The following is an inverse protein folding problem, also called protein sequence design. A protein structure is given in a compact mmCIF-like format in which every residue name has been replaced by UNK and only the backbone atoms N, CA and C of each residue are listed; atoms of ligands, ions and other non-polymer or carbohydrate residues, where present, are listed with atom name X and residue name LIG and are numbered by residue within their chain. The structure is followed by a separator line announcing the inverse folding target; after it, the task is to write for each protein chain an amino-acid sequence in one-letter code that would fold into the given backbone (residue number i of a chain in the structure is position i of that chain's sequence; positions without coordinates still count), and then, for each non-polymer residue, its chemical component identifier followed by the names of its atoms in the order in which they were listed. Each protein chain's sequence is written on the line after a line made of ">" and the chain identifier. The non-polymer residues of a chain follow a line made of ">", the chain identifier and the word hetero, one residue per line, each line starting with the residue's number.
data_IF_459519362405
#
_entry.id   IF_459519362405
#
_cell.length_a   1.000
_cell.length_b   1.000
_cell.length_c   1.000
_cell.angle_alpha   90.00
_cell.angle_beta   90.00
_cell.angle_gamma   90.00
#
_symmetry.space_group_name_H-M   'P 1'
#
loop_
_entity.id
_entity.type
_entity.pdbx_description
1 polymer ?
#
# COMPACT_ATOMS: atom_id res chain seq x y z
N UNK A 1 38.66 15.29 6.31
CA UNK A 1 37.75 15.04 5.77
C UNK A 1 37.10 15.06 6.95
N UNK A 2 36.03 15.31 7.15
CA UNK A 2 35.09 15.12 8.26
C UNK A 2 34.16 13.86 8.19
N UNK A 3 34.33 12.68 8.95
CA UNK A 3 34.04 11.55 8.66
C UNK A 3 32.04 12.06 8.44
N UNK A 4 31.67 11.70 7.50
CA UNK A 4 30.16 11.70 7.08
C UNK A 4 29.54 11.08 8.34
N UNK A 5 28.60 11.17 9.09
CA UNK A 5 28.71 10.69 10.30
C UNK A 5 26.91 9.89 9.81
N UNK A 6 26.99 8.41 9.26
CA UNK A 6 26.19 7.67 8.13
C UNK A 6 24.81 7.71 9.20
N UNK A 7 24.38 8.26 8.30
CA UNK A 7 22.28 8.61 9.03
C UNK A 7 21.64 7.38 9.75
N UNK A 8 21.55 7.50 10.28
CA UNK A 8 21.26 6.45 11.54
C UNK A 8 20.04 6.08 10.83
N UNK A 9 20.14 4.85 9.76
CA UNK A 9 18.56 4.19 9.29
C UNK A 9 17.81 3.62 10.33
N UNK A 10 16.16 3.97 9.93
CA UNK A 10 15.41 3.17 10.47
C UNK A 10 14.84 2.13 10.00
N UNK A 11 15.68 1.11 10.47
CA UNK A 11 15.42 0.15 9.64
C UNK A 11 13.99 -0.86 9.90
N UNK A 12 13.11 -0.77 11.01
CA UNK A 12 12.05 -1.66 11.43
C UNK A 12 10.99 -0.79 10.53
N UNK A 13 11.08 0.57 10.77
CA UNK A 13 10.15 1.34 9.87
C UNK A 13 10.23 1.97 8.30
N UNK A 14 11.39 1.25 8.03
CA UNK A 14 11.86 1.00 6.40
C UNK A 14 10.94 -0.06 5.79
N UNK A 15 11.89 -1.74 6.68
CA UNK A 15 10.75 -2.71 6.64
C UNK A 15 8.93 -2.65 6.66
N UNK A 16 8.66 -2.03 7.93
CA UNK A 16 6.95 -1.91 7.57
C UNK A 16 6.55 -1.39 6.56
N UNK A 17 6.84 -0.05 5.59
CA UNK A 17 6.97 0.91 4.64
C UNK A 17 6.69 -0.31 3.42
N UNK A 18 7.72 -0.69 3.59
CA UNK A 18 8.26 -1.49 2.15
C UNK A 18 7.08 -2.62 1.79
N UNK A 19 7.02 -3.09 2.99
CA UNK A 19 5.92 -4.43 2.99
C UNK A 19 4.51 -3.32 2.89
N UNK A 20 3.62 -1.92 3.04
CA UNK A 20 2.85 -1.88 2.05
C UNK A 20 2.94 -1.11 1.10
N UNK A 21 4.30 -0.51 1.07
CA UNK A 21 4.63 0.09 -0.70
C UNK A 21 4.27 -1.77 -1.51
N UNK A 22 5.32 -2.80 -1.61
CA UNK A 22 4.73 -3.76 -1.91
C UNK A 22 3.27 -4.35 -2.10
N UNK A 23 2.81 -4.41 -1.13
CA UNK A 23 1.09 -4.54 -1.13
C UNK A 23 0.07 -3.88 -2.10
N UNK A 24 0.41 -2.43 -1.73
CA UNK A 24 -0.35 -1.26 -3.07
C UNK A 24 0.30 -1.38 -4.28
N UNK A 25 1.48 -1.62 -4.60
CA UNK A 25 2.33 -2.35 -5.97
C UNK A 25 1.30 -3.71 -6.05
N UNK A 26 1.01 -4.39 -5.83
CA UNK A 26 0.47 -5.71 -6.14
C UNK A 26 -0.93 -5.25 -6.32
N UNK A 27 -1.91 -4.53 -5.40
CA UNK A 27 -3.14 -3.86 -5.53
C UNK A 27 -3.08 -3.13 -7.18
N UNK A 28 -2.23 -2.28 -7.62
CA UNK A 28 -2.03 -1.50 -8.68
C UNK A 28 -1.91 -2.73 -9.99
N UNK A 29 -1.28 -3.35 -9.74
CA UNK A 29 -0.78 -4.39 -10.37
C UNK A 29 -2.37 -5.11 -11.25
N UNK A 30 -2.60 -5.62 -10.17
CA UNK A 30 -3.96 -6.14 -10.02
C UNK A 30 -5.03 -5.25 -11.04
N UNK A 31 -5.17 -4.11 -10.68
CA UNK A 31 -5.79 -3.26 -11.35
C UNK A 31 -5.46 -3.02 -13.00
N UNK A 32 -4.17 -3.16 -13.52
CA UNK A 32 -4.28 -3.02 -14.42
C UNK A 32 -3.76 -4.74 -15.40
N UNK A 33 -4.10 -5.75 -14.40
CA UNK A 33 -4.23 -6.89 -15.34
C UNK A 33 -5.47 -6.60 -16.01
N UNK A 34 -6.67 -6.13 -14.75
CA UNK A 34 -8.05 -6.16 -15.62
C UNK A 34 -8.62 -5.32 -16.56
N UNK A 35 -7.39 -4.04 -16.36
CA UNK A 35 -7.76 -3.19 -17.24
C UNK A 35 -7.08 -3.76 -18.77
N UNK A 36 -5.95 -3.99 -18.70
CA UNK A 36 -5.01 -4.95 -20.08
C UNK A 36 -6.53 -5.78 -20.40
N UNK A 37 -7.13 -6.71 -19.35
CA UNK A 37 -8.12 -7.44 -20.57
C UNK A 37 -9.27 -6.75 -20.90
N UNK A 38 -9.79 -5.54 -20.70
CA UNK A 38 -10.53 -5.08 -21.36
C UNK A 38 -10.45 -4.83 -22.84
N UNK A 39 -8.60 -4.70 -23.31
CA UNK A 39 -8.14 -4.55 -23.86
C UNK A 39 -8.07 -3.28 -25.06
N UNK A 40 -7.87 -3.59 -26.43
CA UNK A 40 -8.02 -1.78 -27.27
C UNK A 40 -8.91 -1.26 -27.04
N UNK A 41 -9.89 -0.77 -26.07
CA UNK A 41 -11.06 -0.40 -25.67
C UNK A 41 -11.12 1.43 -25.49
N UNK A 42 -11.67 2.36 -25.60
CA UNK A 42 -11.63 3.51 -25.09
C UNK A 42 -12.65 3.36 -23.74
N UNK A 43 -11.70 4.04 -22.91
CA UNK A 43 -11.97 4.35 -21.34
C UNK A 43 -13.85 5.25 -21.70
N UNK A 44 -14.55 5.59 -20.74
CA UNK A 44 -15.70 6.09 -20.75
C UNK A 44 -15.72 7.04 -20.00
N UNK A 45 -14.17 7.76 -19.68
CA UNK A 45 -13.70 8.66 -18.94
C UNK A 45 -12.72 8.56 -17.93
N UNK A 46 -12.07 9.34 -16.96
CA UNK A 46 -11.19 9.60 -16.06
C UNK A 46 -11.57 8.53 -15.65
N UNK A 47 -12.47 8.62 -14.64
CA UNK A 47 -13.10 7.27 -13.54
C UNK A 47 -13.31 6.20 -14.09
N UNK A 48 -12.81 5.07 -13.90
CA UNK A 48 -12.99 3.70 -14.67
C UNK A 48 -13.66 2.78 -13.35
N UNK A 49 -13.68 1.37 -14.06
CA UNK A 49 -13.99 0.17 -13.45
C UNK A 49 -12.78 -0.50 -13.80
N UNK A 50 -11.75 -1.04 -13.24
CA UNK A 50 -11.09 -1.87 -13.31
C UNK A 50 -11.08 -3.19 -14.10
N UNK A 51 -12.01 -3.89 -13.13
CA UNK A 51 -12.67 -4.76 -13.63
C UNK A 51 -14.08 -4.81 -14.61
N UNK A 52 -13.85 -5.22 -15.59
CA UNK A 52 -14.88 -5.17 -16.60
C UNK A 52 -16.28 -6.21 -16.34
N UNK A 53 -17.44 -5.75 -17.28
CA UNK A 53 -18.39 -6.40 -16.87
C UNK A 53 -18.45 -7.82 -17.11
N UNK A 54 -17.17 -8.52 -18.46
CA UNK A 54 -16.83 -9.77 -18.71
C UNK A 54 -15.78 -10.62 -17.90
N UNK A 55 -15.25 -9.66 -16.90
CA UNK A 55 -14.51 -10.22 -16.10
C UNK A 55 -14.83 -10.17 -14.33
N UNK A 56 -15.93 -9.56 -14.41
CA UNK A 56 -16.91 -9.58 -12.81
C UNK A 56 -17.36 -10.97 -12.32
N UNK A 57 -16.60 -11.39 -11.78
CA UNK A 57 -16.73 -11.93 -10.65
C UNK A 57 -17.81 -12.48 -9.81
N UNK A 58 -18.49 -11.15 -9.41
CA UNK A 58 -19.64 -11.30 -8.24
C UNK A 58 -19.89 -9.91 -8.22
N UNK A 59 -21.36 -9.44 -7.78
CA UNK A 59 -21.71 -8.29 -7.82
C UNK A 59 -21.13 -6.64 -7.62
N UNK A 60 -20.30 -7.03 -6.91
CA UNK A 60 -19.31 -6.12 -6.41
C UNK A 60 -17.88 -5.99 -6.94
N UNK A 61 -17.67 -6.32 -7.52
CA UNK A 61 -16.18 -7.42 -7.84
C UNK A 61 -16.34 -6.31 -9.38
N UNK A 62 -15.19 -4.43 -9.42
CA UNK A 62 -15.58 -3.92 -10.38
C UNK A 62 -14.09 -2.83 -10.42
N UNK A 63 -13.85 -2.37 -8.72
CA UNK A 63 -12.96 -1.50 -8.58
C UNK A 63 -12.76 -0.29 -9.56
N UNK A 64 -12.88 0.69 -8.78
CA UNK A 64 -12.94 2.16 -8.75
C UNK A 64 -11.44 2.77 -9.03
N UNK A 65 -10.98 2.69 -10.61
CA UNK A 65 -9.68 3.50 -10.64
C UNK A 65 -9.85 4.99 -11.55
N UNK A 66 -8.65 5.39 -11.89
CA UNK A 66 -8.42 6.86 -11.71
C UNK A 66 -7.75 6.25 -13.39
N UNK A 67 -7.83 7.19 -13.92
CA UNK A 67 -6.69 7.23 -15.17
C UNK A 67 -7.17 8.45 -16.37
N UNK A 68 -5.42 8.77 -16.56
CA UNK A 68 -5.27 9.60 -17.87
C UNK A 68 -5.36 9.24 -19.09
N UNK A 69 -5.18 7.80 -18.98
CA UNK A 69 -4.85 7.30 -20.13
C UNK A 69 -6.76 6.59 -20.87
N UNK A 70 -7.28 7.26 -22.03
CA UNK A 70 -8.19 7.22 -22.71
C UNK A 70 -8.36 6.19 -23.48
N UNK A 71 -7.64 4.92 -22.59
CA UNK A 71 -7.89 3.91 -23.18
C UNK A 71 -7.21 2.03 -21.89
N UNK A 72 -7.62 1.54 -21.96
CA UNK A 72 -8.24 0.62 -21.25
C UNK A 72 -6.38 -0.28 -21.28
N UNK A 73 -6.59 -0.99 -22.60
CA UNK A 73 -5.21 -1.89 -22.49
C UNK A 73 -3.63 -0.61 -22.17
N UNK A 74 -3.75 0.81 -22.51
CA UNK A 74 -2.40 1.29 -22.05
C UNK A 74 -2.55 1.79 -20.66
N UNK A 75 -3.83 2.15 -20.23
CA UNK A 75 -3.93 1.98 -18.81
C UNK A 75 -3.47 0.91 -17.88
N UNK A 76 -3.93 -0.30 -18.55
CA UNK A 76 -3.44 -1.21 -17.38
C UNK A 76 -1.81 -1.80 -17.62
N UNK A 77 -1.05 -1.36 -18.72
CA UNK A 77 0.30 -1.67 -19.20
C UNK A 77 1.11 -0.24 -17.94
N UNK A 78 0.65 0.52 -17.99
CA UNK A 78 1.01 1.59 -17.31
C UNK A 78 0.95 1.25 -15.89
N UNK A 79 -0.18 0.96 -15.21
CA UNK A 79 -0.88 0.45 -14.35
C UNK A 79 0.26 -0.84 -13.55
N UNK A 80 0.23 -1.52 -13.99
CA UNK A 80 1.59 -2.60 -14.35
C UNK A 80 2.92 -2.52 -13.96
N UNK A 81 3.33 -1.46 -14.81
CA UNK A 81 4.24 -1.03 -14.53
C UNK A 81 4.73 0.06 -13.79
N UNK A 82 4.24 0.80 -13.17
CA UNK A 82 4.16 1.46 -12.41
C UNK A 82 4.16 0.77 -10.57
N UNK A 83 2.97 -0.06 -10.90
CA UNK A 83 3.01 -1.15 -9.61
C UNK A 83 4.57 -1.83 -9.44
N UNK A 84 4.82 -2.45 -10.34
CA UNK A 84 6.05 -2.97 -10.23
C UNK A 84 7.04 -2.21 -10.12
N UNK A 85 7.85 -0.88 -10.46
CA UNK A 85 8.39 -0.21 -10.15
C UNK A 85 8.28 0.23 -8.60
N UNK A 86 6.92 0.42 -7.86
CA UNK A 86 7.03 0.59 -6.55
C UNK A 86 7.35 -0.56 -5.35
N UNK A 87 6.95 -1.68 -6.30
CA UNK A 87 7.34 -3.02 -5.74
C UNK A 87 9.16 -2.98 -5.69
N UNK A 88 9.81 -2.84 -6.61
CA UNK A 88 11.44 -2.60 -6.52
C UNK A 88 11.81 -1.51 -5.90
N UNK A 89 11.55 -0.36 -5.76
CA UNK A 89 11.42 0.74 -5.33
C UNK A 89 11.54 0.82 -3.71
N UNK A 90 10.39 0.12 -3.15
CA UNK A 90 10.04 -0.25 -1.82
C UNK A 90 11.17 -1.61 -1.53
N UNK A 91 11.73 -2.79 -2.17
CA UNK A 91 12.69 -3.52 -1.60
C UNK A 91 14.05 -2.77 -1.29
N UNK A 92 14.28 -2.44 -2.60
CA UNK A 92 15.59 -1.99 -3.06
C UNK A 92 16.07 -0.18 -2.81
N UNK A 93 15.36 0.47 -2.51
CA UNK A 93 15.40 2.09 -2.83
C UNK A 93 15.05 3.13 -1.24
N UNK A 94 14.44 2.72 -0.48
CA UNK A 94 13.64 3.20 0.26
C UNK A 94 14.93 3.57 1.47
N UNK A 95 15.92 3.13 1.53
CA UNK A 95 17.10 3.72 2.39
C UNK A 95 17.57 5.11 1.61
N UNK A 96 17.34 5.13 0.39
CA UNK A 96 18.11 5.99 -0.28
C UNK A 96 17.86 7.93 0.09
N UNK A 97 18.55 8.99 -0.13
CA UNK A 97 18.10 10.12 0.46
C UNK A 97 16.69 10.95 -0.61
N UNK A 98 16.53 10.16 -1.46
CA UNK A 98 15.64 10.94 -2.36
C UNK A 98 13.95 9.57 -2.05
N UNK A 99 13.84 8.81 -1.01
CA UNK A 99 13.04 8.01 -0.76
C UNK A 99 12.03 7.87 -0.94
N UNK A 100 11.45 8.90 0.07
CA UNK A 100 9.92 9.41 0.07
C UNK A 100 9.40 10.45 -1.48
N UNK A 101 10.40 10.96 -1.58
CA UNK A 101 10.17 11.80 -2.83
C UNK A 101 9.76 11.04 -4.45
N UNK A 102 10.97 9.71 -4.00
CA UNK A 102 10.42 8.58 -5.76
C UNK A 102 9.50 7.95 -5.36
N UNK A 103 8.78 7.69 -4.07
CA UNK A 103 8.11 6.85 -3.54
C UNK A 103 6.58 7.54 -3.74
N UNK A 104 6.49 8.58 -3.56
CA UNK A 104 4.73 9.74 -3.36
C UNK A 104 5.03 9.72 -5.25
N UNK A 105 5.92 10.29 -6.03
CA UNK A 105 5.80 10.09 -7.72
C UNK A 105 5.14 9.11 -7.70
N UNK A 106 5.89 7.80 -7.49
CA UNK A 106 5.39 6.49 -8.09
C UNK A 106 3.90 6.18 -7.94
N UNK A 107 3.34 6.44 -6.62
CA UNK A 107 2.10 6.08 -6.42
C UNK A 107 0.86 7.28 -6.84
N UNK A 108 1.46 8.60 -7.19
CA UNK A 108 0.97 9.66 -7.68
C UNK A 108 1.27 8.98 -9.74
N UNK A 109 1.87 8.75 -10.09
CA UNK A 109 1.84 8.16 -11.49
C UNK A 109 0.73 7.00 -11.64
N UNK A 110 0.91 5.60 -10.50
CA UNK A 110 0.13 4.68 -10.27
C UNK A 110 -1.28 5.36 -10.07
N UNK A 111 -1.47 5.92 -9.52
CA UNK A 111 -3.07 6.67 -8.97
C UNK A 111 -3.55 7.44 -10.39
N UNK A 112 -2.78 7.79 -11.67
CA UNK A 112 -2.96 8.55 -12.66
C UNK A 112 -3.21 7.87 -13.72
N UNK A 113 -2.91 6.56 -13.81
CA UNK A 113 -2.91 5.48 -14.86
C UNK A 113 -3.31 4.26 -14.47
N UNK A 114 -4.57 4.30 -13.72
CA UNK A 114 -5.48 2.98 -13.18
C UNK A 114 -4.88 2.16 -12.11
N UNK A 115 -4.25 2.33 -11.03
CA UNK A 115 -3.94 1.97 -10.05
C UNK A 115 -4.58 1.70 -9.04
N UNK A 116 -5.88 2.31 -9.14
CA UNK A 116 -7.30 1.87 -8.23
C UNK A 116 -7.18 3.40 -7.33
N UNK A 117 -8.33 3.31 -6.80
CA UNK A 117 -8.41 4.72 -6.10
C UNK A 117 -8.13 4.83 -4.38
N UNK A 118 -8.61 3.34 -4.50
CA UNK A 118 -8.74 3.29 -3.05
C UNK A 118 -7.51 3.40 -2.20
N UNK A 119 -6.30 3.34 -3.01
CA UNK A 119 -5.09 3.33 -2.58
C UNK A 119 -4.50 4.56 -2.22
N UNK A 120 -5.31 5.45 -1.98
CA UNK A 120 -4.82 6.64 -1.50
C UNK A 120 -4.75 6.78 -0.05
N UNK A 121 -5.57 6.42 0.44
CA UNK A 121 -5.64 6.27 1.73
C UNK A 121 -4.83 5.45 2.36
N UNK A 122 -3.80 4.84 1.65
CA UNK A 122 -2.94 4.01 2.05
C UNK A 122 -1.40 4.68 1.61
N UNK A 123 -1.23 5.01 0.81
CA UNK A 123 -0.13 5.92 0.12
C UNK A 123 0.63 6.73 0.83
N UNK A 124 -0.79 7.36 1.15
CA UNK A 124 -0.79 8.91 1.95
C UNK A 124 0.40 8.78 3.38
N UNK A 125 -0.40 8.03 4.40
CA UNK A 125 0.69 7.45 5.57
C UNK A 125 1.81 7.28 5.07
N UNK A 126 1.68 6.27 4.50
CA UNK A 126 3.03 5.60 4.24
C UNK A 126 4.25 6.13 3.78
N UNK A 127 3.98 7.22 2.67
CA UNK A 127 4.56 8.38 2.08
C UNK A 127 5.23 8.89 3.18
N UNK A 128 4.23 9.44 4.20
CA UNK A 128 4.78 10.34 5.60
C UNK A 128 5.78 9.72 6.77
N UNK A 129 5.39 8.64 6.65
CA UNK A 129 6.06 7.57 7.44
C UNK A 129 7.31 7.33 6.33
N UNK A 130 7.62 7.44 5.40
CA UNK A 130 8.59 7.13 4.48
C UNK A 130 9.80 8.40 4.74
N UNK A 131 9.30 9.37 4.78
CA UNK A 131 10.05 10.78 5.64
C UNK A 131 10.50 10.66 6.35
N UNK A 132 10.71 9.66 7.40
CA UNK A 132 11.25 9.25 8.81
C UNK A 132 12.07 8.29 8.49
N UNK A 133 12.58 7.46 7.56
CA UNK A 133 12.84 6.71 7.56
C UNK A 133 14.50 7.12 7.56
N UNK A 134 15.15 7.98 7.06
CA UNK A 134 16.87 8.59 7.21
C UNK A 134 16.73 9.80 8.23
N UNK A 135 15.65 9.86 8.75
CA UNK A 135 15.85 11.06 10.21
C UNK A 135 15.92 10.93 11.31
N UNK A 136 16.36 11.76 12.58
CA UNK A 136 16.25 11.16 14.37
C UNK A 136 15.20 11.17 14.49
N UNK A 137 14.69 10.45 15.30
CA UNK A 137 13.60 10.10 16.11
C UNK A 137 13.67 10.85 17.72
N UNK A 138 14.14 12.19 17.41
CA UNK A 138 14.24 12.38 18.73
C UNK A 138 13.28 12.90 19.07
N UNK A 139 11.88 13.36 18.25
CA UNK A 139 10.44 14.11 18.64
C UNK A 139 9.73 13.09 18.67
N UNK A 140 9.88 11.83 18.14
CA UNK A 140 9.26 10.74 18.62
C UNK A 140 9.60 9.61 19.90
N UNK A 141 10.45 10.13 20.10
CA UNK A 141 11.25 9.50 21.63
C UNK A 141 10.35 10.19 22.96
N UNK A 142 9.56 11.27 22.05
CA UNK A 142 9.12 11.91 23.46
C UNK A 142 7.56 11.85 23.34
N UNK A 143 6.97 11.17 21.92
CA UNK A 143 5.52 10.90 21.89
C UNK A 143 5.28 9.53 22.33
N UNK A 144 6.65 8.53 22.59
CA UNK A 144 6.17 7.26 23.14
C UNK A 144 6.68 6.79 24.20
N UNK A 145 6.08 7.13 25.33
CA UNK A 145 6.47 7.13 26.68
C UNK A 145 7.21 5.43 26.79
N UNK A 146 8.61 5.85 27.41
CA UNK A 146 9.41 4.29 27.78
C UNK A 146 8.68 3.27 28.32
N UNK A 147 7.53 3.28 29.28
CA UNK A 147 6.66 2.30 29.73
C UNK A 147 5.85 1.33 28.73
N UNK A 148 5.58 2.12 27.36
CA UNK A 148 4.65 1.20 26.35
C UNK A 148 6.06 0.89 25.75
N UNK A 149 7.02 1.51 25.25
CA UNK A 149 7.97 1.56 23.95
C UNK A 149 8.46 -0.33 24.16
N UNK A 150 8.71 -0.53 24.92
CA UNK A 150 9.17 -2.21 24.78
C UNK A 150 8.19 -3.30 24.12
N UNK A 151 6.65 -2.84 24.99
CA UNK A 151 6.08 -3.90 23.89
C UNK A 151 5.20 -3.66 22.89
N UNK A 152 5.48 -1.84 22.52
CA UNK A 152 5.14 -1.99 20.93
C UNK A 152 6.58 -2.03 19.87
N UNK A 153 7.69 -2.31 20.44
CA UNK A 153 8.42 -2.36 19.85
C UNK A 153 8.34 -3.96 19.99
N UNK A 154 7.91 -5.12 20.06
CA UNK A 154 7.73 -6.14 20.06
C UNK A 154 7.07 -6.71 19.32
N UNK A 155 5.89 -5.77 19.28
CA UNK A 155 4.95 -6.15 18.35
C UNK A 155 4.85 -6.16 16.71
N UNK A 156 5.72 -4.95 16.38
CA UNK A 156 5.71 -4.63 15.02
C UNK A 156 5.47 -5.53 13.79
N UNK A 157 6.33 -6.54 14.19
CA UNK A 157 6.71 -7.48 13.11
C UNK A 157 4.83 -8.37 12.61
N UNK A 158 4.43 -8.60 14.17
CA UNK A 158 2.89 -9.09 13.65
C UNK A 158 1.96 -8.21 13.20
N UNK A 159 1.96 -7.30 13.89
CA UNK A 159 1.71 -6.47 13.51
C UNK A 159 1.25 -5.54 12.05
N UNK A 160 2.58 -5.73 11.39
CA UNK A 160 2.84 -5.52 9.94
C UNK A 160 2.41 -6.79 9.20
N UNK A 161 2.68 -8.12 9.63
CA UNK A 161 2.12 -9.18 8.65
C UNK A 161 0.66 -9.39 9.02
N UNK A 162 -0.32 -8.89 10.07
CA UNK A 162 -1.61 -9.21 10.10
C UNK A 162 -1.97 -7.81 9.19
N UNK A 163 -1.60 -6.93 9.31
CA UNK A 163 -1.69 -6.07 7.96
C UNK A 163 -1.90 -6.26 6.86
N UNK A 164 -0.71 -7.09 6.09
CA UNK A 164 -0.72 -7.40 5.03
C UNK A 164 -1.76 -8.52 4.97
N UNK A 165 -1.77 -9.77 5.99
CA UNK A 165 -2.82 -10.77 5.38
C UNK A 165 -4.08 -9.74 5.23
N UNK A 166 -4.32 -8.87 6.52
CA UNK A 166 -6.06 -8.41 5.81
C UNK A 166 -6.00 -7.67 4.83
N UNK A 167 -4.59 -7.32 4.02
CA UNK A 167 -5.15 -6.46 3.00
C UNK A 167 -5.12 -7.59 1.69
N UNK A 168 -4.39 -8.46 1.74
CA UNK A 168 -4.58 -9.35 0.92
C UNK A 168 -5.73 -10.41 0.89
N UNK A 169 -6.18 -10.30 2.01
CA UNK A 169 -7.31 -10.80 2.16
C UNK A 169 -8.52 -10.28 1.95
N UNK A 170 -8.63 -9.05 2.05
CA UNK A 170 -10.07 -7.91 1.25
C UNK A 170 -9.84 -7.65 -0.06
N UNK A 171 -8.31 -7.75 -0.67
CA UNK A 171 -8.04 -7.81 -2.15
C UNK A 171 -8.54 -9.32 -2.64
N UNK A 172 -8.53 -10.22 -2.09
CA UNK A 172 -9.34 -11.20 -2.70
C UNK A 172 -10.90 -11.09 -2.49
N UNK A 173 -11.45 -10.95 -1.45
CA UNK A 173 -12.97 -10.53 -1.73
C UNK A 173 -13.41 -9.68 -2.70
N UNK A 174 -12.23 -8.56 -3.00
CA UNK A 174 -12.80 -7.49 -3.98
C UNK A 174 -12.93 -7.55 -4.86
N UNK A 175 -11.97 -8.64 -5.53
CA UNK A 175 -11.80 -9.37 -6.83
C UNK A 175 -12.51 -10.43 -6.90
N UNK A 176 -12.42 -11.33 -6.23
CA UNK A 176 -13.50 -12.99 -6.51
C UNK A 176 -14.69 -12.98 -5.65
N UNK A 177 -15.17 -12.39 -4.62
CA UNK A 177 -16.28 -12.34 -3.78
C UNK A 177 -15.90 -13.45 -2.94
N UNK A 178 -15.00 -14.08 -3.01
CA UNK A 178 -15.08 -15.42 -1.93
C UNK A 178 -14.42 -15.32 -0.66
N UNK A 179 -15.75 -15.68 -0.16
CA UNK A 179 -15.63 -15.66 1.50
C UNK A 179 -16.35 -17.58 1.56
N UNK A 180 -14.98 -18.53 1.92
CA UNK A 180 -15.60 -19.41 2.64
C UNK A 180 -16.75 -19.84 3.87
N UNK A 181 -18.15 -20.39 3.20
CA UNK A 181 -19.68 -20.42 3.95
C UNK A 181 -20.20 -19.40 3.71
N UNK A 182 -19.85 -17.72 3.33
CA UNK A 182 -20.96 -16.56 2.92
C UNK A 182 -21.64 -16.81 1.74
N UNK A 183 -22.72 -16.53 1.61
CA UNK A 183 -23.58 -16.82 0.43
C UNK A 183 -23.76 -15.01 0.18
N UNK A 184 -24.01 -14.17 1.00
CA UNK A 184 -24.78 -12.87 0.85
C UNK A 184 -23.51 -12.06 0.28
N UNK A 185 -24.11 -11.29 -0.97
CA UNK A 185 -22.98 -10.81 -1.28
C UNK A 185 -22.76 -9.27 -0.53
N UNK A 186 -23.94 -9.06 0.33
CA UNK A 186 -23.47 -7.72 0.88
C UNK A 186 -22.78 -8.05 2.52
N UNK A 187 -22.88 -9.05 2.70
CA UNK A 187 -21.88 -9.79 3.88
C UNK A 187 -20.45 -9.56 3.61
N UNK A 188 -20.25 -10.38 2.61
CA UNK A 188 -18.92 -10.48 1.79
C UNK A 188 -18.52 -8.71 1.29
N UNK A 189 -19.16 -8.03 0.89
CA UNK A 189 -18.56 -6.43 1.27
C UNK A 189 -18.23 -5.82 2.74
N UNK A 190 -19.51 -6.19 3.16
CA UNK A 190 -19.19 -5.51 4.59
C UNK A 190 -17.77 -6.37 5.29
N UNK A 191 -17.35 -7.24 4.73
CA UNK A 191 -16.55 -8.08 5.83
C UNK A 191 -15.14 -7.59 4.70
N UNK A 192 -14.98 -7.38 3.64
CA UNK A 192 -13.72 -6.65 3.06
C UNK A 192 -13.78 -5.53 3.07
N UNK A 193 -14.68 -4.52 3.31
CA UNK A 193 -14.41 -3.12 4.03
C UNK A 193 -13.89 -2.81 5.58
N UNK A 194 -14.49 -3.77 6.24
CA UNK A 194 -13.89 -4.22 8.04
C UNK A 194 -12.66 -4.63 7.25
N UNK A 195 -12.35 -5.53 6.86
CA UNK A 195 -10.83 -5.98 6.98
C UNK A 195 -9.95 -4.97 6.67
N UNK A 196 -10.62 -4.16 5.47
CA UNK A 196 -9.14 -3.20 4.89
C UNK A 196 -9.64 -2.16 5.84
N UNK A 197 -10.62 -1.29 6.53
CA UNK A 197 -10.59 -0.99 7.63
C UNK A 197 -9.60 -1.23 9.07
N UNK A 198 -9.49 -2.56 9.15
CA UNK A 198 -8.64 -2.96 10.25
C UNK A 198 -7.51 -2.85 9.66
N UNK A 199 -7.37 -2.97 8.64
CA UNK A 199 -5.55 -3.13 8.20
C UNK A 199 -5.16 -1.96 7.99
N UNK A 200 -6.00 -0.94 7.57
CA UNK A 200 -5.54 0.51 7.37
C UNK A 200 -5.30 0.89 8.57
N UNK A 201 -5.71 0.57 10.20
CA UNK A 201 -5.61 0.98 11.41
C UNK A 201 -4.28 0.27 12.10
N UNK A 202 -4.20 -0.69 11.56
CA UNK A 202 -2.96 -1.62 12.04
C UNK A 202 -1.94 -1.09 10.99
N UNK A 203 -1.57 -0.45 10.46
CA UNK A 203 -0.72 -0.05 9.23
C UNK A 203 -0.14 1.31 10.03
N UNK A 204 -1.14 1.84 10.75
CA UNK A 204 -0.45 3.44 11.53
C UNK A 204 0.16 2.59 12.69
N UNK A 205 -0.39 1.83 13.38
CA UNK A 205 -0.33 0.84 14.68
C UNK A 205 1.64 0.17 14.18
N UNK A 206 1.03 -0.69 13.41
CA UNK A 206 2.74 -0.79 12.43
C UNK A 206 3.85 0.12 12.72
N UNK A 207 3.50 1.25 11.87
CA UNK A 207 4.89 1.81 11.89
C UNK A 207 4.56 3.07 12.84
N UNK A 208 4.07 3.16 14.06
CA UNK A 208 4.36 4.03 15.59
C UNK A 208 5.38 3.16 16.10
N UNK A 209 5.06 1.28 15.77
CA UNK A 209 5.53 0.08 16.87
C UNK A 209 7.13 -0.08 16.04
N UNK A 210 7.04 0.29 14.71
CA UNK A 210 8.21 -0.04 13.95
C UNK A 210 9.07 1.20 14.55
N UNK A 211 8.66 2.29 14.63
CA UNK A 211 9.30 3.65 15.21
C UNK A 211 9.75 3.35 16.68
N UNK A 212 8.96 2.92 17.44
CA UNK A 212 9.23 2.31 18.72
C UNK A 212 10.78 1.32 18.99
N UNK A 213 10.61 0.30 17.97
CA UNK A 213 11.49 -0.62 18.11
C UNK A 213 12.87 -0.11 17.16
N UNK A 214 12.17 1.00 16.33
CA UNK A 214 14.19 1.87 16.06
C UNK A 214 14.87 2.55 17.32
N UNK A 215 14.07 3.55 17.83
CA UNK A 215 14.16 3.78 18.98
C UNK A 215 14.92 2.96 20.01
N UNK A 216 14.42 2.07 20.35
CA UNK A 216 15.12 1.24 21.31
C UNK A 216 16.49 0.72 20.94
N UNK A 217 16.45 0.37 19.82
CA UNK A 217 18.06 0.08 19.14
C UNK A 217 18.86 1.65 19.43
N UNK A 218 18.52 2.33 19.39
CA UNK A 218 19.04 4.08 19.48
C UNK A 218 20.38 3.77 20.36
#
# INVERSE_FOLDING_TARGET
>A
MAAKKREKLNRSLKTAVAVVGVLLGVSGMNHGFFETLQGYTRTPGILIQAIGPAQRMWEYGTEEALTLAQNYLFSGLLAMTFGAMIILWSLAYLHTRHSAAVFILLFLLLLLSGGGIGQVVFFLPAWGFATLINKPLNGWKKFIPANIRSAMAKTWPYSTALTAVLFLFALEIAIFGFVPGMTSAVDKLHLCWASLGIAWLLMFYSFVAAIAADIEKQ
#
